data_IF_012337684428
#
_entry.id   IF_012337684428
#
_cell.length_a   1.000
_cell.length_b   1.000
_cell.length_c   1.000
_cell.angle_alpha   90.00
_cell.angle_beta   90.00
_cell.angle_gamma   90.00
#
_symmetry.space_group_name_H-M   'P 1'
#
loop_
_entity.id
_entity.type
_entity.pdbx_description
1 polymer ?
#
# COMPACT_ATOMS: atom_id res chain seq x y z
N UNK A 1 36.56 -10.37 29.73
CA UNK A 1 35.49 -10.58 29.03
C UNK A 1 34.95 -9.64 27.88
N UNK A 2 35.56 -9.08 27.59
CA UNK A 2 35.14 -8.43 26.17
C UNK A 2 35.24 -8.35 24.63
N UNK A 3 34.84 -9.69 24.42
CA UNK A 3 35.21 -10.54 22.87
C UNK A 3 34.35 -10.79 22.53
N UNK A 4 32.52 -10.85 22.43
CA UNK A 4 31.79 -11.33 21.98
C UNK A 4 30.81 -10.33 21.42
N UNK A 5 30.81 -9.20 21.18
CA UNK A 5 29.80 -8.54 20.23
C UNK A 5 30.11 -8.29 19.12
N UNK A 6 30.61 -9.27 18.11
CA UNK A 6 30.82 -9.35 16.73
C UNK A 6 29.93 -10.21 15.97
N UNK A 7 28.33 -10.05 16.36
CA UNK A 7 27.99 -11.05 15.69
C UNK A 7 26.53 -10.40 15.71
N UNK A 8 26.25 -9.05 14.91
CA UNK A 8 25.21 -8.27 14.27
C UNK A 8 25.54 -7.28 13.00
N UNK A 9 25.51 -7.90 12.04
CA UNK A 9 26.22 -6.31 11.20
C UNK A 9 25.58 -5.11 11.33
N UNK A 10 26.00 -4.06 11.01
CA UNK A 10 25.11 -3.00 11.34
C UNK A 10 23.97 -3.12 10.25
N UNK A 11 22.94 -2.86 10.89
CA UNK A 11 22.18 -2.81 10.05
C UNK A 11 21.98 -1.63 9.19
N UNK A 12 21.95 -1.75 8.05
CA UNK A 12 22.64 -0.44 6.80
C UNK A 12 21.41 0.68 7.08
N UNK A 13 20.94 1.34 8.01
CA UNK A 13 19.40 1.94 8.16
C UNK A 13 19.53 2.99 6.82
N UNK A 14 18.60 2.64 6.04
CA UNK A 14 18.18 3.33 5.06
C UNK A 14 16.91 4.49 5.64
N UNK A 15 17.53 6.15 5.49
CA UNK A 15 16.34 7.20 5.39
C UNK A 15 15.58 8.06 4.39
N UNK A 16 14.30 7.84 4.10
CA UNK A 16 13.74 8.59 3.39
C UNK A 16 13.57 10.10 3.64
N UNK A 17 14.41 11.04 2.99
CA UNK A 17 14.29 12.32 2.88
C UNK A 17 13.44 12.86 2.23
N UNK A 18 12.89 12.44 1.41
CA UNK A 18 11.88 13.29 0.13
C UNK A 18 11.26 12.75 -0.44
N UNK A 19 10.40 13.25 -0.37
CA UNK A 19 8.87 12.41 -1.37
C UNK A 19 8.01 13.36 -1.92
N UNK A 20 8.15 13.28 -3.30
CA UNK A 20 7.01 14.18 -4.25
C UNK A 20 6.49 13.44 -5.22
N UNK A 21 5.18 14.14 -5.63
CA UNK A 21 4.02 13.45 -6.56
C UNK A 21 4.74 14.34 -8.00
N UNK A 22 4.82 13.72 -8.82
CA UNK A 22 4.86 14.45 -10.11
C UNK A 22 3.78 14.19 -11.21
N UNK A 23 2.71 13.14 -11.24
CA UNK A 23 1.82 13.19 -11.78
C UNK A 23 0.67 12.46 -11.13
N UNK A 24 -0.48 13.09 -12.19
CA UNK A 24 -1.88 12.07 -11.03
C UNK A 24 -2.82 11.69 -12.09
N UNK A 25 -3.12 10.54 -13.07
CA UNK A 25 -4.04 10.21 -13.72
C UNK A 25 -5.27 9.05 -13.17
N UNK A 26 -6.41 9.54 -13.37
CA UNK A 26 -7.26 8.98 -12.93
C UNK A 26 -8.24 8.82 -13.45
N UNK A 27 -8.99 7.93 -14.10
CA UNK A 27 -10.61 7.90 -14.96
C UNK A 27 -11.67 7.03 -14.03
N UNK A 28 -12.51 7.17 -14.14
CA UNK A 28 -13.91 6.11 -14.14
C UNK A 28 -14.18 5.65 -15.60
N UNK A 29 -14.67 4.64 -15.49
CA UNK A 29 -14.84 3.58 -16.76
C UNK A 29 -16.66 3.80 -16.80
N UNK A 30 -17.27 3.56 -15.74
CA UNK A 30 -18.60 3.56 -15.30
C UNK A 30 -19.70 4.73 -15.48
N UNK A 31 -20.59 4.43 -15.43
CA UNK A 31 -21.60 5.26 -15.00
C UNK A 31 -22.19 5.14 -13.56
N UNK A 32 -22.57 6.54 -13.04
CA UNK A 32 -22.51 6.81 -11.40
C UNK A 32 -23.58 6.05 -10.64
N UNK A 33 -24.77 5.81 -12.00
CA UNK A 33 -25.87 4.67 -11.58
C UNK A 33 -25.21 3.45 -11.45
N UNK A 34 -24.34 2.83 -12.61
CA UNK A 34 -24.35 1.33 -12.26
C UNK A 34 -23.59 0.44 -11.05
N UNK A 35 -24.45 0.27 -10.14
CA UNK A 35 -24.48 -0.59 -9.41
C UNK A 35 -23.91 -1.64 -9.43
N UNK A 36 -22.45 -2.12 -9.35
CA UNK A 36 -21.31 -3.43 -9.43
C UNK A 36 -21.01 -3.80 -8.29
N UNK A 37 -21.73 -5.32 -8.16
CA UNK A 37 -21.63 -6.15 -6.43
C UNK A 37 -19.54 -6.66 -7.03
N UNK A 38 -19.57 -6.76 -6.00
CA UNK A 38 -18.29 -7.24 -5.91
C UNK A 38 -17.05 -6.86 -7.00
N UNK A 39 -16.71 -5.22 -6.57
CA UNK A 39 -15.60 -4.90 -7.48
C UNK A 39 -14.25 -5.19 -6.21
N UNK A 40 -13.60 -5.82 -7.36
CA UNK A 40 -12.50 -6.30 -6.81
C UNK A 40 -11.28 -4.58 -7.56
N UNK A 41 -10.51 -4.23 -6.33
CA UNK A 41 -9.69 -3.55 -6.18
C UNK A 41 -7.84 -3.83 -5.44
N UNK A 42 -7.49 -3.81 -6.26
CA UNK A 42 -5.33 -4.03 -6.49
C UNK A 42 -4.89 -2.68 -6.40
N UNK A 43 -3.98 -2.81 -5.45
CA UNK A 43 -2.82 -2.07 -5.66
C UNK A 43 -1.70 -2.68 -5.91
N UNK A 44 -0.95 -1.78 -6.73
CA UNK A 44 0.51 -1.84 -7.26
C UNK A 44 1.56 -1.40 -7.40
N UNK A 45 2.59 -1.51 -7.02
CA UNK A 45 3.80 -0.09 -6.73
C UNK A 45 4.83 -0.41 -7.83
N UNK A 46 5.35 0.15 -8.76
CA UNK A 46 6.81 -0.20 -9.29
C UNK A 46 7.57 0.48 -9.56
N UNK A 47 8.82 0.31 -9.40
CA UNK A 47 9.91 1.10 -9.29
C UNK A 47 10.35 1.54 -11.31
N UNK A 48 10.09 2.40 -11.67
CA UNK A 48 10.36 2.97 -12.93
C UNK A 48 12.23 3.39 -13.20
N UNK A 49 12.36 4.01 -12.28
CA UNK A 49 14.02 4.43 -12.50
C UNK A 49 14.71 4.81 -11.32
N UNK A 50 15.77 4.18 -11.00
CA UNK A 50 16.53 4.71 -9.73
C UNK A 50 18.01 5.54 -10.12
N UNK A 51 18.31 6.66 -9.64
CA UNK A 51 19.40 7.53 -9.82
C UNK A 51 20.32 8.12 -9.32
N UNK A 52 21.56 7.61 -8.92
CA UNK A 52 22.69 8.41 -7.92
C UNK A 52 22.64 10.01 -7.74
N UNK A 53 22.34 10.60 -6.97
CA UNK A 53 22.11 12.08 -6.67
C UNK A 53 23.68 11.98 -6.23
N UNK A 54 24.06 11.50 -5.34
CA UNK A 54 25.67 12.05 -4.89
C UNK A 54 26.03 10.73 -4.31
N UNK A 55 27.57 11.06 -3.83
CA UNK A 55 27.60 9.85 -3.02
C UNK A 55 27.12 8.73 -1.80
N UNK A 56 25.91 9.23 -0.92
CA UNK A 56 25.25 8.68 -0.10
C UNK A 56 23.83 9.15 -0.43
N UNK A 57 23.31 9.41 -1.36
CA UNK A 57 21.60 10.05 -1.75
C UNK A 57 21.74 9.30 -3.38
N UNK A 58 20.44 8.09 -3.25
CA UNK A 58 19.86 7.81 -4.85
C UNK A 58 18.63 8.79 -4.73
N UNK A 59 17.96 8.36 -6.02
CA UNK A 59 16.36 8.87 -6.32
C UNK A 59 15.49 7.85 -7.05
N UNK A 60 15.00 7.63 -6.44
CA UNK A 60 13.87 6.46 -6.98
C UNK A 60 12.81 7.08 -7.79
N UNK A 61 12.48 7.08 -8.93
CA UNK A 61 11.03 7.43 -9.53
C UNK A 61 10.57 6.09 -9.04
N UNK A 62 8.74 5.98 -8.95
CA UNK A 62 8.18 5.39 -9.04
C UNK A 62 6.96 5.20 -9.48
N UNK A 63 5.96 4.03 -9.80
CA UNK A 63 4.30 4.44 -10.08
C UNK A 63 3.45 3.46 -8.96
N UNK A 64 2.32 4.37 -8.82
CA UNK A 64 1.76 3.29 -8.39
C UNK A 64 0.30 3.48 -8.73
N UNK A 65 -0.49 2.37 -8.97
CA UNK A 65 -2.12 2.04 -9.26
C UNK A 65 -2.34 1.53 -8.24
N UNK A 66 -3.99 1.84 -8.44
CA UNK A 66 -4.76 1.72 -7.61
C UNK A 66 -6.26 1.00 -8.86
N UNK A 67 -6.45 -0.24 -9.00
CA UNK A 67 -7.05 -0.88 -10.38
C UNK A 67 -8.39 -1.15 -9.86
N UNK A 68 -9.49 -0.85 -10.34
CA UNK A 68 -10.51 -1.09 -9.76
C UNK A 68 -11.32 -2.21 -11.18
N UNK A 69 -11.47 -3.39 -10.84
CA UNK A 69 -11.88 -3.93 -11.89
C UNK A 69 -13.26 -3.61 -12.69
N UNK A 70 -12.75 -3.21 -14.19
CA UNK A 70 -13.66 -2.42 -15.02
C UNK A 70 -14.61 -1.77 -14.58
N UNK A 71 -14.24 -0.69 -13.45
CA UNK A 71 -14.79 0.49 -12.75
C UNK A 71 -13.80 1.75 -13.24
N UNK A 72 -12.58 1.92 -12.73
CA UNK A 72 -11.79 2.86 -13.41
C UNK A 72 -10.42 2.24 -12.38
N UNK A 73 -9.71 3.55 -13.08
CA UNK A 73 -8.03 3.19 -12.14
C UNK A 73 -7.19 5.04 -12.11
N UNK A 74 -6.68 4.94 -10.92
CA UNK A 74 -5.89 5.74 -10.16
C UNK A 74 -4.40 5.29 -10.65
N UNK A 75 -3.46 6.53 -11.45
CA UNK A 75 -2.39 6.31 -11.29
C UNK A 75 -1.52 7.49 -10.37
N UNK A 76 -0.28 7.35 -9.93
CA UNK A 76 0.38 8.31 -9.38
C UNK A 76 1.41 7.88 -9.78
N UNK A 77 2.42 9.08 -10.20
CA UNK A 77 4.06 9.06 -10.52
C UNK A 77 4.06 9.48 -9.70
N UNK A 78 5.96 9.30 -9.34
CA UNK A 78 6.18 10.21 -8.14
C UNK A 78 7.97 10.19 -8.05
N UNK A 79 8.91 10.29 -7.24
CA UNK A 79 9.61 10.18 -6.92
C UNK A 79 10.21 10.41 -5.44
N UNK A 80 10.42 9.08 -4.77
CA UNK A 80 11.74 9.80 -3.42
C UNK A 80 13.14 9.30 -3.04
N UNK A 81 13.65 10.28 -2.72
CA UNK A 81 15.25 10.31 -2.20
C UNK A 81 15.49 9.70 -1.24
N UNK A 82 16.25 9.18 -0.78
CA UNK A 82 17.25 8.59 0.38
C UNK A 82 18.30 8.20 0.79
N UNK A 83 19.09 8.24 1.77
CA UNK A 83 20.46 8.24 2.10
C UNK A 83 20.56 6.92 2.93
N UNK A 84 21.07 5.99 2.12
CA UNK A 84 22.06 4.64 2.17
C UNK A 84 23.14 4.33 1.53
N UNK A 85 24.26 3.24 2.24
CA UNK A 85 25.61 2.96 1.29
C UNK A 85 24.89 1.82 0.38
N UNK A 86 24.72 1.97 -0.29
CA UNK A 86 23.96 1.43 -1.90
C UNK A 86 24.93 1.57 -3.04
N UNK A 87 26.46 1.60 -2.92
CA UNK A 87 26.70 2.75 -4.08
C UNK A 87 26.90 1.64 -5.66
N UNK A 88 26.41 0.49 -5.46
CA UNK A 88 26.31 -0.33 -6.64
C UNK A 88 24.41 -0.30 -7.03
N UNK A 89 23.74 0.58 -6.40
CA UNK A 89 22.18 0.57 -6.55
C UNK A 89 21.74 0.65 -7.98
N UNK A 90 21.93 2.01 -8.32
CA UNK A 90 21.58 2.49 -9.94
C UNK A 90 22.37 1.96 -10.98
N UNK A 91 23.53 0.73 -10.63
CA UNK A 91 24.22 0.14 -11.60
C UNK A 91 23.42 -1.57 -11.54
N UNK A 92 23.07 -1.74 -10.60
CA UNK A 92 22.42 -3.21 -10.66
C UNK A 92 20.94 -3.22 -11.24
N UNK A 93 20.45 -2.39 -10.59
CA UNK A 93 19.06 -2.03 -11.19
C UNK A 93 18.77 -1.35 -12.69
N UNK A 94 19.52 -0.74 -13.70
CA UNK A 94 19.98 -0.76 -14.82
C UNK A 94 20.52 -1.70 -15.52
N UNK A 95 21.03 -2.64 -15.17
CA UNK A 95 21.37 -4.34 -15.80
C UNK A 95 20.28 -5.57 -15.43
N UNK A 96 20.01 -5.41 -14.76
CA UNK A 96 18.99 -6.85 -14.06
C UNK A 96 17.43 -6.26 -13.50
N UNK A 97 17.10 -5.13 -13.44
CA UNK A 97 15.98 -4.67 -12.62
C UNK A 97 16.06 -5.08 -11.15
N UNK A 98 17.18 -5.16 -10.64
CA UNK A 98 17.09 -5.85 -9.51
C UNK A 98 17.92 -4.60 -8.63
N UNK A 99 17.08 -5.33 -6.93
CA UNK A 99 17.43 -4.11 -6.12
C UNK A 99 17.44 -5.37 -4.62
N UNK A 100 18.29 -4.98 -3.70
CA UNK A 100 18.37 -5.61 -2.60
C UNK A 100 17.02 -5.25 -1.71
N UNK A 101 16.32 -6.76 -0.94
CA UNK A 101 15.17 -6.91 -0.92
C UNK A 101 14.53 -5.85 0.15
N UNK A 102 16.00 -5.14 0.90
CA UNK A 102 15.72 -4.58 2.25
C UNK A 102 15.36 -2.91 1.41
N UNK A 103 16.28 -2.78 0.35
CA UNK A 103 15.63 -1.52 -0.55
C UNK A 103 14.30 -1.63 -0.78
N UNK A 104 14.61 -2.53 -1.46
CA UNK A 104 12.79 -2.53 -2.37
C UNK A 104 11.54 -2.53 -1.15
N UNK A 105 11.74 -3.13 -0.35
CA UNK A 105 10.43 -3.29 1.04
C UNK A 105 10.44 -1.62 1.44
N UNK A 106 11.54 -1.32 2.00
CA UNK A 106 11.34 0.43 2.25
C UNK A 106 10.82 1.18 1.39
N UNK A 107 11.23 1.38 -0.21
CA UNK A 107 10.96 2.09 -1.61
C UNK A 107 9.19 1.48 -0.94
N UNK A 108 8.47 0.44 -1.50
CA UNK A 108 7.40 0.26 -1.86
C UNK A 108 6.54 0.38 -0.28
N UNK A 109 6.80 -0.04 0.46
CA UNK A 109 6.29 0.37 2.01
C UNK A 109 5.97 1.99 2.04
N UNK A 110 7.33 3.14 1.49
CA UNK A 110 7.21 4.05 1.52
C UNK A 110 6.31 5.01 0.48
N UNK A 111 6.10 4.22 -0.83
CA UNK A 111 5.29 4.44 -1.86
C UNK A 111 3.89 4.16 -1.08
N UNK A 112 3.34 3.09 -0.74
CA UNK A 112 2.35 2.83 -0.40
C UNK A 112 1.44 3.43 0.78
N UNK A 113 2.79 3.87 1.88
CA UNK A 113 1.67 4.70 2.71
C UNK A 113 1.80 6.08 2.48
N UNK A 114 1.96 6.80 1.52
CA UNK A 114 2.10 8.19 0.88
C UNK A 114 1.05 8.01 -0.04
N UNK A 115 0.55 7.10 -1.44
CA UNK A 115 -0.16 6.85 -2.06
C UNK A 115 -1.43 6.61 -2.10
N UNK A 116 -1.82 5.97 -0.37
CA UNK A 116 -2.81 5.24 -0.61
C UNK A 116 -4.12 6.46 0.15
N UNK A 117 -3.09 7.42 0.91
CA UNK A 117 -4.27 8.09 1.87
C UNK A 117 -4.34 9.41 0.18
N UNK A 118 -3.44 9.59 -0.72
CA UNK A 118 -3.52 10.07 -1.94
C UNK A 118 -5.21 10.03 -2.21
N UNK A 119 -4.96 8.19 -2.89
CA UNK A 119 -5.76 7.85 -3.67
C UNK A 119 -7.40 7.51 -2.81
N UNK A 120 -7.42 7.80 -1.54
CA UNK A 120 -9.24 8.09 -1.09
C UNK A 120 -9.39 9.32 -1.46
N UNK A 121 -8.83 9.99 -1.73
CA UNK A 121 -8.87 11.22 -1.73
C UNK A 121 -9.73 11.51 -2.99
N UNK A 122 -9.22 11.30 -3.88
CA UNK A 122 -9.40 11.41 -5.81
C UNK A 122 -10.04 9.84 -6.07
N UNK A 123 -10.39 8.95 -5.39
CA UNK A 123 -11.46 7.77 -5.31
C UNK A 123 -12.62 8.73 -5.00
N UNK A 124 -12.65 9.05 -3.81
CA UNK A 124 -14.22 10.17 -3.40
C UNK A 124 -14.72 11.47 -4.76
N UNK A 125 -13.61 11.77 -5.20
CA UNK A 125 -14.17 13.02 -6.41
C UNK A 125 -14.50 12.34 -7.65
N UNK A 126 -13.55 11.03 -7.66
CA UNK A 126 -14.43 10.23 -9.21
C UNK A 126 -15.58 9.26 -8.61
N UNK A 127 -16.26 9.40 -7.28
CA UNK A 127 -17.33 8.42 -6.88
C UNK A 127 -16.76 6.83 -7.13
N UNK A 128 -15.73 6.63 -7.45
CA UNK A 128 -15.25 5.41 -6.89
C UNK A 128 -15.41 4.44 -5.18
N UNK A 129 -15.26 3.69 -5.24
CA UNK A 129 -15.35 3.08 -3.59
C UNK A 129 -13.93 3.75 -3.10
N UNK A 130 -13.70 3.25 -2.15
CA UNK A 130 -12.15 3.60 -1.52
C UNK A 130 -11.04 2.33 -1.81
N UNK A 131 -10.14 2.77 -1.91
CA UNK A 131 -8.76 1.95 -2.06
C UNK A 131 -8.66 1.45 -0.55
N UNK A 132 -9.38 1.01 0.06
CA UNK A 132 -8.72 0.25 1.40
C UNK A 132 -9.73 -0.23 1.78
N UNK A 133 -9.61 -1.18 2.43
CA UNK A 133 -10.68 -2.18 3.08
C UNK A 133 -11.45 -1.15 4.65
N UNK A 134 -12.97 -1.11 4.07
CA UNK A 134 -13.13 -0.43 5.51
C UNK A 134 -13.18 -1.54 6.60
N UNK A 135 -13.40 -0.26 7.76
CA UNK A 135 -13.55 -1.33 9.06
C UNK A 135 -14.87 -2.17 9.01
N UNK A 136 -14.95 -3.55 9.62
CA UNK A 136 -16.27 -3.89 10.09
C UNK A 136 -16.64 -3.48 11.24
N UNK A 137 -17.89 -2.93 11.69
CA UNK A 137 -18.67 -2.57 12.83
C UNK A 137 -19.83 -3.69 13.22
N UNK A 138 -18.94 -4.71 14.19
CA UNK A 138 -20.12 -5.68 14.65
C UNK A 138 -20.46 -5.67 16.14
N UNK A 139 -21.76 -4.89 15.92
CA UNK A 139 -22.76 -4.73 16.36
C UNK A 139 -22.54 -6.01 17.19
N UNK A 140 -22.51 -6.75 19.28
CA UNK A 140 -23.24 -7.77 18.97
C UNK A 140 -24.92 -7.82 19.03
N UNK A 141 -24.93 -8.45 18.38
CA UNK A 141 -26.65 -8.90 18.50
C UNK A 141 -27.45 -9.22 19.94
N UNK A 142 -27.99 -8.33 19.98
CA UNK A 142 -28.94 -7.91 21.52
C UNK A 142 -30.37 -8.05 20.60
N UNK A 143 -30.62 -9.53 20.80
CA UNK A 143 -31.83 -10.32 20.69
C UNK A 143 -32.16 -11.57 20.18
N UNK A 144 -31.54 -12.86 21.00
CA UNK A 144 -32.11 -14.30 20.64
C UNK A 144 -32.10 -14.53 22.04
N UNK A 145 -33.65 -14.00 22.58
CA UNK A 145 -33.97 -14.05 23.52
C UNK A 145 -35.37 -15.76 23.35
N UNK A 146 -34.99 -17.20 23.20
CA UNK A 146 -35.61 -17.68 22.69
C UNK A 146 -36.68 -18.12 24.03
N UNK A 147 -37.47 -17.64 24.12
CA UNK A 147 -38.50 -18.34 24.73
C UNK A 147 -38.93 -20.01 24.73
N UNK A 148 -38.38 -20.70 25.64
CA UNK A 148 -38.43 -21.69 25.97
C UNK A 148 -40.03 -22.07 26.70
N UNK A 149 -41.08 -22.04 25.51
CA UNK A 149 -42.33 -22.73 25.67
C UNK A 149 -42.71 -24.12 25.13
N UNK A 150 -42.15 -25.26 25.75
CA UNK A 150 -43.18 -26.03 25.93
C UNK A 150 -43.38 -26.54 27.49
N UNK A 151 -44.24 -26.21 28.49
CA UNK A 151 -44.72 -26.76 29.36
C UNK A 151 -44.94 -28.26 29.20
N UNK A 152 -44.32 -29.04 30.37
CA UNK A 152 -45.33 -30.26 30.34
C UNK A 152 -46.01 -30.48 31.62
N UNK A 153 -47.42 -30.59 31.45
CA UNK A 153 -48.43 -30.86 32.17
C UNK A 153 -48.20 -32.01 32.68
N UNK A 154 -48.24 -32.47 34.60
CA UNK A 154 -48.17 -32.82 35.31
C UNK A 154 -50.09 -33.19 35.61
N UNK A 155 -49.73 -34.29 35.07
CA UNK A 155 -51.40 -35.23 36.12
C UNK A 155 -51.52 -36.53 35.60
N UNK A 156 -50.98 -37.50 36.74
CA UNK A 156 -51.50 -38.70 36.81
C UNK A 156 -50.93 -40.30 37.25
#
# INVERSE_FOLDING_TARGET
>A
MKRLLKKHGLERVMTVKDFELKAIDAERYTERKEKRKNIKINHNSSVTKVNKIDSKTNQVDFRFTANYSGMGVIKIEGSLKFIGEFPNLAKNWRKKNKMPNEVAKEIHTTVINNCIPQSVTIARDLNLPPPIPLPKVNMPDEGSNKTSSKGGMEVA
#
